data_IF_833360636867
#
_entry.id   IF_833360636867
#
_cell.length_a   1.000
_cell.length_b   1.000
_cell.length_c   1.000
_cell.angle_alpha   90.00
_cell.angle_beta   90.00
_cell.angle_gamma   90.00
#
_symmetry.space_group_name_H-M   'P 1'
#
loop_
_entity.id
_entity.type
_entity.pdbx_description
1 polymer ?
#
# COMPACT_ATOMS: atom_id res chain seq x y z
N UNK A 1 -3.55 -12.28 -5.07
CA UNK A 1 -2.01 -12.25 -5.19
C UNK A 1 -2.36 -12.37 -6.82
N UNK A 2 -2.87 -13.29 -7.22
CA UNK A 2 -3.67 -13.45 -8.53
C UNK A 2 -3.99 -12.12 -9.46
N UNK A 3 -4.25 -10.66 -8.55
CA UNK A 3 -3.84 -9.91 -9.53
C UNK A 3 -2.67 -9.58 -10.10
N UNK A 4 -1.61 -10.10 -9.58
CA UNK A 4 -0.63 -9.78 -10.37
C UNK A 4 -0.15 -10.93 -11.18
N UNK A 5 -0.93 -12.14 -11.43
CA UNK A 5 -1.18 -12.55 -12.83
C UNK A 5 -2.07 -12.01 -13.75
N UNK A 6 -3.10 -11.41 -13.43
CA UNK A 6 -3.52 -10.31 -14.28
C UNK A 6 -2.73 -9.25 -14.59
N UNK A 7 -1.79 -9.47 -14.55
CA UNK A 7 -0.76 -8.49 -15.32
C UNK A 7 -1.24 -6.65 -14.33
N UNK A 8 -1.68 -6.56 -13.16
CA UNK A 8 -1.56 -4.89 -12.32
C UNK A 8 -0.11 -5.04 -12.70
N UNK A 9 -0.08 -3.61 -12.87
CA UNK A 9 1.85 -3.35 -12.69
C UNK A 9 1.94 -3.16 -11.27
N UNK A 10 0.42 -2.54 -10.39
CA UNK A 10 1.25 -2.03 -8.89
C UNK A 10 -0.42 -2.94 -8.11
N UNK A 11 0.41 -3.61 -6.95
CA UNK A 11 -0.60 -4.68 -6.55
C UNK A 11 -0.87 -3.85 -4.83
N UNK A 12 -1.76 -3.10 -4.14
CA UNK A 12 -2.03 -2.96 -2.76
C UNK A 12 -2.56 -3.64 -1.95
N UNK A 13 -1.29 -4.10 -0.71
CA UNK A 13 -2.15 -5.45 0.18
C UNK A 13 -2.37 -4.33 1.82
N UNK A 14 -3.01 -4.98 2.43
CA UNK A 14 -3.02 -4.41 3.62
C UNK A 14 -4.39 -3.04 3.71
N UNK A 15 -4.72 -3.00 2.78
CA UNK A 15 -5.47 -1.55 2.31
C UNK A 15 -7.04 -1.45 3.40
N UNK A 16 -7.50 -2.52 3.26
CA UNK A 16 -8.66 -3.17 3.40
C UNK A 16 -8.67 -3.45 5.05
N UNK A 17 -7.45 -3.65 5.57
CA UNK A 17 -7.47 -3.92 6.87
C UNK A 17 -7.68 -3.36 8.23
N UNK A 18 -8.37 -3.76 8.96
CA UNK A 18 -8.49 -2.57 10.01
C UNK A 18 -7.46 -1.68 10.50
N UNK A 19 -7.66 -0.41 10.82
CA UNK A 19 -6.61 0.63 11.41
C UNK A 19 -5.84 0.04 12.64
N UNK A 20 -6.74 -0.47 13.70
CA UNK A 20 -6.86 -1.00 14.63
C UNK A 20 -5.08 -2.13 14.58
N UNK A 21 -4.97 -2.85 13.48
CA UNK A 21 -4.04 -3.66 12.99
C UNK A 21 -2.41 -2.76 12.94
N UNK A 22 -2.55 -1.29 12.44
CA UNK A 22 -1.53 -0.73 12.06
C UNK A 22 -0.40 -1.36 11.26
N UNK A 23 -0.76 -2.26 10.53
CA UNK A 23 -0.06 -2.95 9.81
C UNK A 23 -0.09 -1.71 8.49
N UNK A 24 1.49 -1.51 7.83
CA UNK A 24 1.63 -0.91 7.36
C UNK A 24 1.09 -1.50 5.70
N UNK A 25 0.47 -0.64 4.55
CA UNK A 25 0.22 -0.67 3.14
C UNK A 25 1.28 -1.41 2.55
N UNK A 26 1.07 -2.26 1.84
CA UNK A 26 2.42 -3.51 1.17
C UNK A 26 2.23 -3.20 -0.23
N UNK A 27 2.98 -2.55 -0.71
CA UNK A 27 2.93 -2.32 -1.97
C UNK A 27 4.26 -3.61 -2.96
N UNK A 28 3.48 -4.36 -4.11
CA UNK A 28 4.13 -4.71 -4.76
C UNK A 28 4.30 -4.69 -6.24
N UNK A 29 4.96 -4.56 -6.89
CA UNK A 29 5.41 -3.51 -8.12
C UNK A 29 5.64 -4.90 -8.94
N UNK A 30 4.68 -5.36 -9.82
CA UNK A 30 4.84 -6.60 -11.31
C UNK A 30 6.00 -6.76 -11.62
N UNK A 31 6.62 -5.15 -12.35
CA UNK A 31 8.19 -5.12 -12.97
C UNK A 31 9.26 -5.82 -11.86
N UNK A 32 9.24 -5.43 -10.71
CA UNK A 32 10.30 -6.06 -9.80
C UNK A 32 10.12 -6.99 -9.40
N UNK A 33 9.30 -7.86 -9.50
CA UNK A 33 8.80 -9.28 -9.03
C UNK A 33 9.07 -9.91 -10.48
N UNK A 34 8.97 -9.48 -11.69
CA UNK A 34 9.32 -10.57 -12.93
C UNK A 34 10.76 -10.38 -13.29
N UNK A 35 11.10 -8.74 -12.94
CA UNK A 35 12.87 -8.91 -12.84
C UNK A 35 13.38 -9.77 -11.73
N UNK A 36 12.75 -9.95 -10.55
CA UNK A 36 13.73 -10.76 -9.30
C UNK A 36 13.53 -12.22 -9.03
N UNK A 37 12.09 -12.23 -10.17
CA UNK A 37 12.04 -14.07 -10.44
C UNK A 37 12.95 -14.33 -12.11
N UNK A 38 13.14 -13.54 -12.43
CA UNK A 38 14.08 -13.26 -13.94
C UNK A 38 13.06 -14.99 -15.08
N UNK A 39 11.65 -14.10 -15.15
CA UNK A 39 10.80 -14.50 -15.53
C UNK A 39 10.01 -13.09 -16.53
N UNK A 40 9.56 -13.55 -17.53
CA UNK A 40 8.52 -12.88 -18.53
C UNK A 40 7.20 -13.01 -17.75
N UNK A 41 6.31 -11.97 -18.21
CA UNK A 41 4.52 -12.53 -18.24
C UNK A 41 4.36 -13.32 -17.99
N UNK A 42 4.40 -14.36 -19.30
CA UNK A 42 3.51 -15.53 -19.84
C UNK A 42 4.17 -16.54 -18.95
N UNK A 43 6.09 -16.90 -18.76
CA UNK A 43 5.85 -17.63 -17.61
C UNK A 43 5.90 -17.08 -16.37
N UNK A 44 5.72 -16.26 -15.89
CA UNK A 44 5.65 -15.82 -14.23
C UNK A 44 3.80 -16.39 -13.95
N UNK A 45 2.89 -16.66 -15.56
CA UNK A 45 1.31 -16.84 -14.76
C UNK A 45 1.72 -18.54 -15.02
N UNK A 46 2.36 -19.13 -15.90
CA UNK A 46 3.01 -20.09 -15.78
C UNK A 46 3.09 -20.91 -14.51
N UNK A 47 4.49 -20.11 -13.83
CA UNK A 47 4.80 -20.13 -12.57
C UNK A 47 3.50 -20.14 -11.55
N UNK A 48 2.77 -19.62 -11.70
CA UNK A 48 1.83 -19.57 -10.80
C UNK A 48 0.80 -20.49 -10.82
N UNK A 49 -0.02 -21.09 -11.89
CA UNK A 49 -0.06 -22.16 -11.58
C UNK A 49 0.34 -23.74 -11.62
N UNK A 50 1.36 -23.46 -11.61
CA UNK A 50 2.08 -24.53 -10.96
C UNK A 50 2.62 -24.35 -9.42
N UNK A 51 2.27 -23.13 -8.85
CA UNK A 51 2.77 -22.77 -7.32
C UNK A 51 1.28 -23.30 -7.11
N UNK A 52 0.09 -23.62 -7.89
CA UNK A 52 -1.24 -23.45 -7.26
C UNK A 52 -1.96 -22.81 -7.19
N UNK A 53 -2.93 -22.90 -8.11
CA UNK A 53 -4.48 -21.53 -8.27
C UNK A 53 -5.34 -22.05 -8.16
N UNK A 54 -6.32 -21.05 -8.28
CA UNK A 54 -8.03 -21.17 -7.71
C UNK A 54 -8.48 -22.36 -8.79
N UNK A 55 -8.13 -22.11 -9.85
CA UNK A 55 -8.62 -22.65 -11.18
C UNK A 55 -8.36 -24.63 -11.21
N UNK A 56 -7.04 -24.68 -10.61
CA UNK A 56 -6.30 -26.43 -11.07
C UNK A 56 -5.65 -26.32 -9.27
N UNK A 57 -5.85 -27.69 -9.43
CA UNK A 57 -5.50 -28.31 -8.51
C UNK A 57 -4.04 -28.43 -8.40
N UNK A 58 -3.49 -28.25 -7.24
CA UNK A 58 -2.19 -28.32 -7.04
C UNK A 58 -1.43 -29.60 -6.86
N UNK A 59 0.10 -29.71 -7.86
CA UNK A 59 0.67 -30.59 -8.10
C UNK A 59 1.15 -31.31 -6.56
N UNK A 60 1.07 -32.53 -6.39
CA UNK A 60 1.67 -32.75 -5.07
C UNK A 60 3.56 -32.35 -5.02
N UNK A 61 4.00 -31.96 -4.24
CA UNK A 61 5.10 -31.58 -4.00
C UNK A 61 6.12 -30.41 -4.85
N UNK A 62 4.94 -29.60 -5.78
CA UNK A 62 5.34 -28.82 -6.57
C UNK A 62 4.74 -27.72 -5.75
N UNK A 63 5.83 -26.82 -5.42
CA UNK A 63 5.44 -25.55 -4.53
C UNK A 63 6.10 -24.69 -5.01
N UNK A 64 6.33 -23.21 -4.44
CA UNK A 64 7.01 -21.76 -5.27
C UNK A 64 8.36 -22.50 -5.35
N UNK A 65 9.54 -23.01 -4.46
CA UNK A 65 10.48 -23.13 -4.64
C UNK A 65 10.93 -24.10 -6.28
N UNK A 66 10.17 -24.85 -5.76
CA UNK A 66 10.12 -26.53 -7.27
C UNK A 66 9.71 -25.94 -8.39
N UNK A 67 8.54 -24.90 -8.31
CA UNK A 67 8.00 -24.94 -9.71
C UNK A 67 8.76 -23.53 -9.93
N UNK A 68 9.55 -22.93 -9.12
CA UNK A 68 9.97 -21.37 -9.80
C UNK A 68 11.72 -22.47 -10.51
N UNK A 69 11.90 -23.34 -10.32
CA UNK A 69 13.01 -24.12 -10.49
C UNK A 69 12.90 -24.75 -11.62
N UNK A 70 11.36 -25.47 -12.03
CA UNK A 70 11.38 -26.30 -12.99
C UNK A 70 10.85 -25.35 -14.32
N UNK A 71 10.32 -23.67 -13.93
CA UNK A 71 10.41 -23.24 -15.54
C UNK A 71 11.72 -22.44 -15.37
N UNK A 72 12.32 -22.47 -14.55
CA UNK A 72 13.83 -22.06 -15.21
C UNK A 72 14.43 -22.97 -16.34
N UNK A 73 14.16 -23.93 -15.40
CA UNK A 73 14.98 -25.12 -16.40
C UNK A 73 14.44 -25.78 -17.66
N UNK A 74 12.95 -25.50 -17.99
CA UNK A 74 12.06 -25.85 -19.18
C UNK A 74 11.60 -24.90 -19.39
N UNK A 75 11.77 -23.90 -19.15
CA UNK A 75 10.91 -22.96 -19.89
C UNK A 75 9.66 -22.17 -20.16
N UNK A 76 8.60 -23.54 -19.99
CA UNK A 76 7.14 -23.55 -20.31
C UNK A 76 6.62 -24.64 -19.36
N UNK A 77 5.09 -24.37 -19.02
CA UNK A 77 4.75 -25.13 -18.27
C UNK A 77 4.45 -26.41 -19.15
N UNK A 78 3.92 -26.51 -20.45
CA UNK A 78 4.05 -27.53 -21.19
C UNK A 78 5.08 -28.75 -21.19
N UNK A 79 6.34 -27.74 -21.22
CA UNK A 79 7.84 -28.63 -20.77
C UNK A 79 7.84 -29.58 -19.42
N UNK A 80 6.78 -28.48 -18.33
CA UNK A 80 7.38 -28.85 -17.24
C UNK A 80 6.31 -30.13 -17.06
N UNK A 81 5.32 -29.86 -17.42
CA UNK A 81 4.12 -31.08 -17.47
C UNK A 81 4.83 -32.91 -17.85
N UNK A 82 5.09 -32.28 -19.65
CA UNK A 82 5.80 -33.63 -20.00
C UNK A 82 6.83 -34.15 -19.10
N UNK A 83 8.27 -33.93 -18.83
CA UNK A 83 9.10 -33.82 -17.97
C UNK A 83 8.28 -34.72 -16.43
N UNK A 84 7.51 -33.69 -15.96
CA UNK A 84 6.93 -34.73 -14.75
C UNK A 84 6.15 -35.80 -15.06
N UNK A 85 5.25 -36.27 -16.50
CA UNK A 85 4.89 -37.23 -16.47
C UNK A 85 5.43 -38.33 -16.83
N UNK A 86 6.90 -38.00 -17.53
CA UNK A 86 8.18 -38.97 -17.44
C UNK A 86 9.10 -39.40 -16.25
N UNK A 87 9.25 -38.25 -14.96
CA UNK A 87 9.94 -38.34 -14.13
C UNK A 87 9.46 -38.24 -12.88
N UNK A 88 8.36 -37.87 -12.63
CA UNK A 88 7.79 -37.64 -11.15
C UNK A 88 6.87 -39.09 -10.76
N UNK A 89 7.00 -38.95 -9.29
CA UNK A 89 6.99 -40.10 -8.41
C UNK A 89 5.36 -39.94 -8.33
N UNK A 90 4.52 -38.97 -8.86
CA UNK A 90 3.06 -38.47 -8.77
C UNK A 90 3.21 -37.30 -10.00
N UNK A 91 3.19 -37.83 -11.10
CA UNK A 91 3.09 -37.19 -12.12
C UNK A 91 1.62 -36.13 -12.25
N UNK A 92 1.24 -35.02 -13.00
CA UNK A 92 0.12 -34.60 -13.14
C UNK A 92 -0.88 -35.40 -13.89
N UNK A 93 -2.35 -35.18 -12.96
CA UNK A 93 -3.28 -36.17 -13.76
C UNK A 93 -3.39 -35.80 -14.89
N UNK A 94 -4.17 -37.01 -15.76
CA UNK A 94 -4.41 -36.90 -17.21
C UNK A 94 -5.44 -36.04 -17.82
N UNK A 95 -6.74 -35.42 -16.76
CA UNK A 95 -7.18 -34.34 -16.36
C UNK A 95 -6.66 -33.37 -15.92
N UNK A 96 -5.89 -32.62 -16.40
CA UNK A 96 -5.49 -31.35 -15.50
C UNK A 96 -5.10 -30.44 -16.44
N UNK A 97 -6.55 -29.20 -16.19
CA UNK A 97 -6.66 -28.41 -17.14
C UNK A 97 -5.86 -27.46 -17.14
N UNK A 98 -4.64 -27.08 -17.04
CA UNK A 98 -3.57 -25.91 -16.93
C UNK A 98 -3.55 -25.36 -17.70
N UNK A 99 -4.12 -25.48 -19.36
CA UNK A 99 -4.26 -24.52 -20.36
C UNK A 99 -5.53 -23.74 -20.34
N UNK A 100 -6.65 -24.51 -19.70
CA UNK A 100 -7.59 -23.25 -19.45
C UNK A 100 -7.03 -22.34 -18.88
N UNK A 101 -7.01 -22.55 -17.37
CA UNK A 101 -6.25 -21.70 -16.17
C UNK A 101 -5.22 -21.24 -16.96
N UNK A 102 -4.45 -21.09 -17.22
CA UNK A 102 -3.51 -19.95 -17.85
C UNK A 102 -4.24 -19.13 -19.49
N UNK A 103 -4.98 -19.61 -19.95
CA UNK A 103 -5.72 -18.80 -21.05
C UNK A 103 -6.78 -17.72 -20.44
N UNK A 104 -7.18 -18.52 -18.88
CA UNK A 104 -7.94 -17.50 -18.11
C UNK A 104 -7.21 -16.00 -17.55
N UNK A 105 -5.91 -16.50 -17.10
CA UNK A 105 -5.28 -15.46 -17.13
C UNK A 105 -4.29 -14.44 -18.03
N UNK A 106 -4.04 -14.90 -19.54
CA UNK A 106 -3.53 -14.13 -20.25
C UNK A 106 -4.68 -13.27 -20.88
N UNK A 107 -6.09 -13.46 -20.82
CA UNK A 107 -7.28 -13.55 -21.68
C UNK A 107 -8.39 -13.27 -20.35
N UNK A 108 -8.19 -12.70 -19.68
CA UNK A 108 -9.56 -12.34 -18.43
C UNK A 108 -10.50 -11.51 -19.24
N UNK A 109 -11.91 -11.93 -18.40
CA UNK A 109 -13.49 -11.10 -19.60
C UNK A 109 -12.94 -10.16 -18.18
N UNK A 110 -12.93 -8.85 -19.16
CA UNK A 110 -12.44 -7.65 -18.21
C UNK A 110 -13.34 -6.66 -18.91
N UNK A 111 -14.35 -6.09 -18.01
CA UNK A 111 -14.87 -4.40 -18.91
C UNK A 111 -13.74 -3.67 -19.17
N UNK A 112 -14.06 -3.16 -20.66
CA UNK A 112 -12.80 -2.05 -20.97
C UNK A 112 -12.87 -0.75 -19.71
N UNK A 113 -11.76 -0.48 -19.97
CA UNK A 113 -11.29 0.96 -18.80
C UNK A 113 -11.89 1.92 -19.40
N UNK A 114 -12.44 2.32 -20.73
CA UNK A 114 -12.91 3.72 -21.41
C UNK A 114 -14.18 3.26 -21.45
N UNK A 115 -15.57 2.38 -21.18
CA UNK A 115 -16.43 2.12 -20.70
C UNK A 115 -16.83 2.67 -19.10
N UNK A 116 -15.85 2.83 -18.46
CA UNK A 116 -16.26 3.09 -17.03
C UNK A 116 -15.87 4.25 -16.81
N UNK A 117 -17.15 5.16 -16.44
CA UNK A 117 -16.86 6.48 -15.23
C UNK A 117 -17.14 6.26 -14.13
N UNK A 118 -15.78 6.66 -13.86
CA UNK A 118 -16.07 6.23 -12.01
C UNK A 118 -16.32 7.95 -11.67
N UNK A 119 -17.61 8.07 -10.68
CA UNK A 119 -18.05 9.37 -10.08
C UNK A 119 -18.30 9.19 -8.47
N UNK A 120 -17.58 9.60 -7.78
CA UNK A 120 -17.72 9.80 -6.14
C UNK A 120 -18.94 10.58 -5.70
N UNK A 121 -20.35 10.17 -5.80
CA UNK A 121 -21.54 11.61 -5.42
C UNK A 121 -21.33 11.26 -3.60
N UNK A 122 -22.16 12.57 -3.37
CA UNK A 122 -22.25 12.58 -1.97
C UNK A 122 -23.42 11.28 -1.24
N UNK A 123 -22.75 10.78 -0.10
CA UNK A 123 -23.56 10.14 0.24
C UNK A 123 -24.96 9.85 0.86
N UNK A 124 -25.90 9.17 0.17
CA UNK A 124 -27.35 9.17 1.02
C UNK A 124 -27.76 9.09 2.38
N UNK A 125 -27.39 10.21 3.40
CA UNK A 125 -27.15 9.52 4.86
C UNK A 125 -28.63 8.97 5.30
N UNK A 126 -30.08 9.34 4.67
CA UNK A 126 -31.25 9.26 4.93
C UNK A 126 -31.61 7.46 4.54
N UNK A 127 -30.93 7.06 3.14
CA UNK A 127 -31.22 5.57 2.70
C UNK A 127 -30.09 4.66 3.72
N UNK A 128 -28.74 5.81 3.81
CA UNK A 128 -28.23 4.39 4.79
C UNK A 128 -28.74 4.49 6.10
N UNK A 129 -29.23 5.19 6.81
CA UNK A 129 -29.87 4.48 8.09
C UNK A 129 -30.91 4.24 7.70
N UNK A 130 -31.58 3.86 7.16
CA UNK A 130 -33.10 3.40 6.43
C UNK A 130 -32.34 1.92 6.29
N UNK A 131 -31.58 1.75 5.56
CA UNK A 131 -30.80 0.14 5.51
C UNK A 131 -30.34 -0.28 6.77
N UNK A 132 -28.80 0.44 6.89
CA UNK A 132 -28.08 0.19 8.46
C UNK A 132 -29.22 -0.07 9.76
N UNK A 133 -29.76 1.05 9.77
CA UNK A 133 -30.31 0.65 11.20
C UNK A 133 -31.50 0.26 11.35
N UNK A 134 -32.70 0.22 10.55
CA UNK A 134 -33.48 -0.63 10.75
C UNK A 134 -33.97 -1.61 10.52
N UNK A 135 -33.28 -2.12 8.91
CA UNK A 135 -32.92 -3.31 8.63
C UNK A 135 -32.12 -4.33 8.94
N UNK A 136 -30.65 -3.36 9.21
CA UNK A 136 -29.72 -4.70 9.98
C UNK A 136 -29.24 -4.27 11.18
N UNK A 137 -30.34 -3.36 12.09
CA UNK A 137 -30.03 -3.33 13.35
C UNK A 137 -28.79 -2.19 14.09
N UNK A 138 -28.07 -2.11 12.76
CA UNK A 138 -26.56 -1.15 13.46
C UNK A 138 -27.28 0.16 14.38
N UNK A 139 -26.27 0.67 15.09
CA UNK A 139 -26.22 1.63 15.98
C UNK A 139 -26.89 3.25 15.19
N UNK A 140 -27.96 3.62 15.36
CA UNK A 140 -27.88 4.91 14.82
C UNK A 140 -26.87 6.12 14.71
N UNK A 141 -26.60 6.39 16.06
CA UNK A 141 -25.57 7.28 15.80
C UNK A 141 -24.05 6.92 15.88
N UNK A 142 -23.75 6.04 15.38
CA UNK A 142 -22.07 5.49 14.94
C UNK A 142 -22.49 5.80 13.43
N UNK A 143 -24.08 4.84 12.80
CA UNK A 143 -23.81 5.78 11.56
C UNK A 143 -24.16 7.21 11.09
N UNK A 144 -25.11 7.82 11.55
CA UNK A 144 -25.00 8.85 11.72
C UNK A 144 -23.50 9.80 11.75
N UNK A 145 -22.47 9.36 12.63
CA UNK A 145 -21.25 9.58 12.49
C UNK A 145 -19.76 9.88 11.73
N UNK A 146 -20.19 8.13 11.32
CA UNK A 146 -19.85 7.62 9.99
C UNK A 146 -20.10 8.24 8.62
N UNK A 147 -21.41 8.76 8.26
CA UNK A 147 -21.92 8.95 7.54
C UNK A 147 -21.30 10.60 7.20
N UNK A 148 -21.31 11.37 8.66
CA UNK A 148 -20.76 13.06 8.55
C UNK A 148 -19.27 12.53 8.21
N UNK A 149 -18.72 11.76 8.97
CA UNK A 149 -17.25 11.39 8.27
C UNK A 149 -16.60 11.12 6.76
N UNK A 150 -17.58 10.46 6.25
CA UNK A 150 -17.76 9.99 4.64
C UNK A 150 -17.55 11.70 4.07
N UNK A 151 -18.94 12.27 4.30
CA UNK A 151 -19.10 13.32 3.75
C UNK A 151 -18.06 14.57 3.50
N UNK A 152 -17.69 14.62 5.02
CA UNK A 152 -16.17 15.63 5.08
C UNK A 152 -15.01 15.56 4.46
N UNK A 153 -14.99 13.85 4.30
CA UNK A 153 -13.58 13.52 3.24
C UNK A 153 -13.96 13.47 2.10
N UNK A 154 -15.03 13.17 1.60
CA UNK A 154 -15.27 13.97 -0.13
C UNK A 154 -15.40 15.43 -0.45
N UNK A 155 -15.56 16.07 0.51
CA UNK A 155 -15.64 17.87 0.41
C UNK A 155 -14.52 18.16 0.58
N UNK A 156 -13.07 17.40 1.35
CA UNK A 156 -11.85 17.92 1.69
C UNK A 156 -11.35 17.76 0.65
N UNK A 157 -11.23 18.75 -0.41
CA UNK A 157 -10.35 18.90 -1.88
C UNK A 157 -8.93 18.36 -1.43
N UNK A 158 -9.06 17.34 -2.55
CA UNK A 158 -7.76 16.42 -3.24
C UNK A 158 -6.44 17.79 -3.63
N UNK A 159 -6.38 19.08 -3.15
CA UNK A 159 -5.33 19.71 -3.15
C UNK A 159 -4.37 19.46 -2.16
N UNK A 160 -3.52 18.03 -2.76
CA UNK A 160 -2.08 17.68 -1.96
C UNK A 160 -1.35 19.03 -1.72
N UNK A 161 -1.47 19.76 -0.54
CA UNK A 161 0.40 20.79 -0.76
C UNK A 161 1.33 19.61 -0.44
N UNK A 162 2.84 19.85 -0.94
CA UNK A 162 3.64 19.17 -1.38
C UNK A 162 3.77 18.89 0.07
N UNK A 163 3.99 19.38 1.30
CA UNK A 163 3.94 18.90 2.96
C UNK A 163 2.96 17.75 3.13
N UNK A 164 2.13 17.39 2.21
CA UNK A 164 1.46 16.10 2.77
C UNK A 164 1.58 15.19 1.76
N UNK A 165 2.85 15.34 1.00
CA UNK A 165 3.50 13.99 -0.19
C UNK A 165 4.69 13.92 0.42
N UNK A 166 5.09 14.87 1.21
CA UNK A 166 6.99 14.90 1.84
C UNK A 166 6.91 14.98 3.33
N UNK A 167 7.41 13.83 3.87
CA UNK A 167 7.54 14.27 6.04
C UNK A 167 8.56 15.52 5.25
N UNK A 168 8.43 16.92 6.48
CA UNK A 168 9.31 17.49 6.60
C UNK A 168 11.11 16.82 6.99
N UNK A 169 12.11 16.61 6.35
CA UNK A 169 13.28 16.23 7.11
C UNK A 169 13.32 17.60 7.73
N UNK A 170 13.61 17.37 8.87
CA UNK A 170 14.30 18.04 10.25
C UNK A 170 15.85 19.30 9.20
N UNK A 171 16.00 20.22 8.79
CA UNK A 171 16.80 20.76 8.63
C UNK A 171 18.34 20.40 9.82
N UNK A 172 19.06 19.79 9.30
CA UNK A 172 20.23 19.68 9.58
C UNK A 172 21.22 20.71 9.78
N UNK A 173 20.82 21.11 11.11
CA UNK A 173 22.17 22.44 11.94
C UNK A 173 23.26 21.61 11.55
N UNK A 174 23.92 22.35 10.38
CA UNK A 174 25.34 21.75 9.86
C UNK A 174 26.18 22.36 11.13
N UNK A 175 26.42 21.77 12.13
CA UNK A 175 27.46 21.98 12.65
C UNK A 175 28.85 21.79 12.24
N UNK A 176 29.37 22.93 11.22
CA UNK A 176 30.83 23.44 10.87
C UNK A 176 30.99 24.55 9.89
N UNK A 177 31.54 25.24 10.34
CA UNK A 177 32.79 26.58 10.25
C UNK A 177 32.85 27.27 10.86
N UNK A 178 33.46 27.33 11.92
CA UNK A 178 34.33 28.72 12.02
C UNK A 178 34.72 29.77 10.98
N UNK A 179 34.81 31.70 11.81
CA UNK A 179 35.50 32.31 11.30
C UNK A 179 35.53 33.31 9.93
N UNK A 180 35.24 34.39 10.53
CA UNK A 180 35.91 35.59 9.96
C UNK A 180 34.94 37.22 10.26
N UNK A 181 35.25 37.46 11.04
CA UNK A 181 35.92 39.06 11.39
C UNK A 181 34.95 40.21 10.78
N UNK A 182 34.55 41.08 11.31
CA UNK A 182 34.86 42.31 11.20
C UNK A 182 34.48 43.03 12.21
N UNK A 183 34.92 43.84 13.22
CA UNK A 183 35.15 44.75 14.07
C UNK A 183 35.31 46.41 13.61
N UNK A 184 33.68 47.28 13.91
CA UNK A 184 33.97 48.69 13.37
C UNK A 184 33.21 49.83 14.41
N UNK A 185 33.96 50.19 14.78
CA UNK A 185 33.58 51.15 16.20
C UNK A 185 33.03 52.76 15.61
N UNK A 186 32.66 53.60 17.00
CA UNK A 186 31.94 54.63 16.77
C UNK A 186 30.59 55.07 17.17
N UNK A 187 30.08 55.25 18.31
CA UNK A 187 29.82 56.19 19.51
C UNK A 187 28.92 57.26 18.75
N UNK A 188 28.03 57.35 20.16
CA UNK A 188 27.33 58.78 20.18
C UNK A 188 25.51 58.89 20.45
N UNK A 189 24.49 59.24 20.87
CA UNK A 189 24.29 59.52 22.06
C UNK A 189 23.03 59.55 22.18
N UNK A 190 22.48 59.42 24.20
CA UNK A 190 21.57 59.62 24.65
C UNK A 190 20.65 60.24 24.36
N UNK A 191 19.33 59.94 25.20
CA UNK A 191 19.04 59.99 26.64
C UNK A 191 17.81 59.71 26.69
N UNK A 192 16.98 58.99 27.76
CA UNK A 192 16.93 59.98 29.23
C UNK A 192 16.38 58.53 30.57
N UNK A 193 16.18 58.14 31.37
CA UNK A 193 15.49 56.93 32.44
C UNK A 193 15.16 57.62 33.41
N UNK A 194 14.28 56.72 33.86
CA UNK A 194 13.49 56.62 35.56
C UNK A 194 12.28 55.84 35.51
N UNK A 195 12.53 54.99 36.55
CA UNK A 195 12.76 55.24 37.98
C UNK A 195 12.74 53.70 38.57
N UNK A 196 13.31 52.61 39.50
CA UNK A 196 13.24 52.17 40.37
C UNK A 196 12.46 51.71 41.42
N UNK A 197 12.24 50.99 42.15
CA UNK A 197 11.88 50.51 43.53
C UNK A 197 11.54 48.78 44.23
N UNK A 198 12.77 47.90 44.01
CA UNK A 198 13.35 47.33 45.14
C UNK A 198 12.21 47.02 46.66
N UNK A 199 12.21 46.01 46.43
CA UNK A 199 12.68 44.47 47.41
C UNK A 199 11.74 43.11 47.73
N UNK A 200 13.15 42.30 47.49
CA UNK A 200 13.94 41.53 48.71
C UNK A 200 12.48 41.30 49.28
N UNK A 201 11.88 39.71 49.19
CA UNK A 201 13.11 38.99 50.80
C UNK A 201 12.53 37.34 50.32
N UNK A 202 13.33 36.65 50.98
CA UNK A 202 13.19 35.26 50.44
C UNK A 202 12.10 34.84 51.92
N UNK A 203 11.28 33.48 51.91
CA UNK A 203 11.73 32.34 52.37
C UNK A 203 11.26 31.10 52.62
N UNK A 204 11.66 30.00 51.71
CA UNK A 204 11.05 28.41 52.65
C UNK A 204 10.31 28.61 54.14
N UNK A 205 9.48 27.00 53.38
CA UNK A 205 9.07 26.33 54.37
C UNK A 205 7.69 25.42 53.63
N UNK A 206 8.12 24.00 53.08
CA UNK A 206 8.47 22.71 54.40
C UNK A 206 7.36 22.82 55.33
N UNK A 207 5.84 22.29 54.89
CA UNK A 207 5.44 20.84 55.66
C UNK A 207 5.08 20.09 54.70
#
# INVERSE_FOLDING_TARGET
MDTLTFGTPILLRHLTFSEARKMPILTVNLEKVLSGLELTMEQFIEFCVLCGCDYVDPLKGVAAKTAHKLMMEHGSLEKVVEHLRESSKNPPPEDWPWEEARALFQKPEVTPSSELKLEWKKPDVEGLVDFLVKEKGFDEERVKKGAAKLTQAMTQKQQGRLDGFFKPIAAQTDQSSSNKKRKGDDDKKATKGKKAKSNSTSTKKKS
#
